data_IF_624829840187
#
_entry.id   IF_624829840187
#
_cell.length_a   1.000
_cell.length_b   1.000
_cell.length_c   1.000
_cell.angle_alpha   90.00
_cell.angle_beta   90.00
_cell.angle_gamma   90.00
#
_symmetry.space_group_name_H-M   'P 1'
#
loop_
_entity.id
_entity.type
_entity.pdbx_description
1 polymer ?
#
# COMPACT_ATOMS: atom_id res chain seq x y z
N UNK A 1 -0.24 1.64 0.47
CA UNK A 1 -2.21 1.59 0.82
C UNK A 1 -2.99 1.23 -0.39
N UNK A 2 -3.43 0.32 -0.73
CA UNK A 2 -4.09 0.06 -1.65
C UNK A 2 -5.34 1.23 -1.67
N UNK A 3 -5.76 1.90 -2.64
CA UNK A 3 -6.65 2.44 -2.59
C UNK A 3 -8.50 2.04 -2.82
N UNK A 4 -8.95 2.38 -1.94
CA UNK A 4 -10.33 1.87 -2.50
C UNK A 4 -10.39 1.65 -4.09
N UNK A 5 -10.16 2.88 -4.45
CA UNK A 5 -10.66 2.91 -5.60
C UNK A 5 -9.65 2.10 -6.66
N UNK A 6 -8.60 1.53 -6.17
CA UNK A 6 -8.08 -0.46 -7.01
C UNK A 6 -8.56 -1.61 -6.56
N UNK A 7 -9.51 -1.11 -5.95
CA UNK A 7 -10.39 -2.37 -5.94
C UNK A 7 -11.54 -3.08 -7.24
N UNK A 8 -10.93 -2.44 -7.95
CA UNK A 8 -11.82 -2.34 -9.36
C UNK A 8 -11.35 -3.18 -10.40
N UNK A 9 -9.96 -3.59 -9.89
CA UNK A 9 -8.94 -4.21 -10.43
C UNK A 9 -9.14 -6.00 -10.12
N UNK A 10 -9.42 -6.26 -9.48
CA UNK A 10 -9.82 -7.57 -8.65
C UNK A 10 -11.37 -8.36 -8.77
N UNK A 11 -11.13 -9.85 -9.71
CA UNK A 11 -12.27 -10.46 -10.61
C UNK A 11 -12.71 -11.21 -9.15
N UNK A 12 -12.67 -10.91 -8.26
CA UNK A 12 -12.63 -12.08 -6.80
C UNK A 12 -12.50 -11.31 -5.10
N UNK A 13 -13.16 -11.13 -4.90
CA UNK A 13 -13.42 -10.94 -3.24
C UNK A 13 -13.96 -11.97 -2.52
N UNK A 14 -13.06 -11.83 -0.58
CA UNK A 14 -13.79 -12.41 -0.26
C UNK A 14 -14.55 -11.25 1.02
N UNK A 15 -15.62 -11.81 1.63
CA UNK A 15 -16.29 -11.46 2.31
C UNK A 15 -16.71 -11.70 3.77
N UNK A 16 -16.47 -11.39 4.82
CA UNK A 16 -16.39 -12.33 5.98
C UNK A 16 -16.57 -11.18 6.91
N UNK A 17 -17.02 -11.18 8.32
CA UNK A 17 -16.94 -10.80 9.74
C UNK A 17 -15.54 -10.73 10.44
N UNK A 18 -14.41 -11.70 10.10
CA UNK A 18 -14.00 -11.96 10.77
C UNK A 18 -12.88 -12.68 9.41
N UNK A 19 -11.82 -13.26 9.32
CA UNK A 19 -10.51 -13.78 8.94
C UNK A 19 -10.98 -15.49 8.72
N UNK A 20 -11.60 -15.73 9.38
CA UNK A 20 -11.86 -17.44 9.34
C UNK A 20 -12.99 -17.57 8.86
N UNK A 21 -14.18 -16.58 9.01
CA UNK A 21 -15.48 -17.00 7.72
C UNK A 21 -15.73 -16.25 7.00
N UNK A 22 -15.19 -16.36 6.17
CA UNK A 22 -14.65 -15.36 4.78
C UNK A 22 -15.48 -16.29 3.65
N UNK A 23 -16.37 -15.86 2.75
CA UNK A 23 -17.09 -16.47 1.65
C UNK A 23 -16.60 -15.64 0.38
N UNK A 24 -16.36 -16.48 -0.58
CA UNK A 24 -15.51 -15.95 -1.54
C UNK A 24 -16.91 -15.65 -2.87
N UNK A 25 -16.57 -14.13 -3.50
CA UNK A 25 -17.56 -13.84 -4.27
C UNK A 25 -17.03 -13.08 -5.53
N UNK A 26 -17.58 -13.58 -6.88
CA UNK A 26 -17.01 -13.04 -7.65
C UNK A 26 -17.07 -11.64 -8.31
N UNK A 27 -16.51 -10.49 -8.74
CA UNK A 27 -16.70 -9.07 -8.73
C UNK A 27 -17.48 -9.01 -10.22
N UNK A 28 -18.90 -8.90 -10.48
CA UNK A 28 -19.09 -8.62 -12.25
C UNK A 28 -18.43 -7.25 -12.60
N UNK A 29 -18.26 -6.01 -11.49
CA UNK A 29 -18.35 -4.89 -11.68
C UNK A 29 -18.13 -3.97 -10.54
N UNK A 30 -17.34 -3.01 -10.43
CA UNK A 30 -16.70 -2.17 -9.84
C UNK A 30 -16.95 -0.81 -10.28
N UNK A 31 -16.76 0.22 -9.79
CA UNK A 31 -17.25 1.81 -9.85
C UNK A 31 -16.71 2.73 -8.47
N UNK A 32 -16.06 3.39 -8.74
CA UNK A 32 -16.45 4.31 -7.73
C UNK A 32 -17.70 5.28 -7.84
N UNK A 33 -18.25 5.69 -7.28
CA UNK A 33 -19.53 6.83 -7.32
C UNK A 33 -19.64 7.30 -5.68
N UNK A 34 -19.39 8.62 -6.16
CA UNK A 34 -19.27 9.69 -5.01
C UNK A 34 -17.91 9.35 -3.83
N UNK A 35 -18.00 8.88 -2.37
CA UNK A 35 -16.81 8.99 -1.42
C UNK A 35 -17.05 7.63 -1.73
N UNK A 36 -17.22 6.69 -2.08
CA UNK A 36 -17.24 5.07 -1.95
C UNK A 36 -16.99 4.30 -3.41
N UNK A 37 -16.84 3.22 -3.23
CA UNK A 37 -17.81 2.11 -4.28
C UNK A 37 -18.67 1.23 -4.19
N UNK A 38 -19.14 1.46 -5.52
CA UNK A 38 -20.39 0.48 -6.02
C UNK A 38 -19.76 -0.88 -6.28
N UNK A 39 -20.14 -1.67 -6.04
CA UNK A 39 -19.84 -3.04 -6.63
C UNK A 39 -21.08 -4.02 -6.73
N UNK A 40 -21.14 -4.60 -7.77
CA UNK A 40 -22.25 -5.73 -8.12
C UNK A 40 -21.20 -7.16 -7.83
N UNK A 41 -21.71 -8.20 -6.90
CA UNK A 41 -21.04 -9.30 -6.80
C UNK A 41 -21.64 -10.17 -7.41
N UNK A 42 -21.32 -11.38 -7.74
CA UNK A 42 -21.69 -12.49 -8.80
C UNK A 42 -23.19 -13.21 -7.72
N UNK A 43 -24.06 -13.64 -8.51
CA UNK A 43 -25.12 -14.33 -6.99
C UNK A 43 -25.59 -13.44 -6.29
N UNK A 44 -24.95 -12.24 -6.01
CA UNK A 44 -25.90 -11.20 -4.92
C UNK A 44 -27.13 -10.54 -5.92
N UNK A 45 -28.16 -10.53 -6.19
CA UNK A 45 -28.70 -9.91 -7.76
C UNK A 45 -30.15 -9.10 -6.35
N UNK A 46 -30.44 -9.21 -5.68
CA UNK A 46 -31.11 -8.36 -5.14
C UNK A 46 -31.06 -7.71 -3.81
N UNK A 47 -31.92 -6.72 -3.63
CA UNK A 47 -31.32 -5.69 -2.51
C UNK A 47 -31.17 -6.59 -1.11
N UNK A 48 -32.10 -7.26 -0.66
CA UNK A 48 -32.17 -7.83 0.94
C UNK A 48 -31.01 -8.66 1.05
N UNK A 49 -30.23 -9.54 -0.35
CA UNK A 49 -29.09 -10.21 -0.08
C UNK A 49 -27.98 -9.22 -0.02
N UNK A 50 -27.67 -7.70 -0.72
CA UNK A 50 -26.79 -6.85 -0.75
C UNK A 50 -26.44 -6.46 0.61
N UNK A 51 -27.96 -6.48 1.66
CA UNK A 51 -28.49 -5.67 2.94
C UNK A 51 -27.74 -6.84 3.56
N UNK A 52 -27.53 -8.05 3.18
CA UNK A 52 -27.30 -8.94 4.22
C UNK A 52 -25.67 -9.08 4.56
N UNK A 53 -25.13 -8.19 3.38
CA UNK A 53 -23.59 -8.36 3.18
C UNK A 53 -22.85 -7.10 4.03
N UNK A 54 -24.06 -6.63 4.42
CA UNK A 54 -23.82 -5.14 5.12
C UNK A 54 -22.67 -4.86 6.43
N UNK A 55 -21.88 -4.34 6.82
CA UNK A 55 -20.76 -4.29 7.92
C UNK A 55 -19.63 -5.65 7.94
N UNK A 56 -20.08 -6.16 6.74
CA UNK A 56 -18.49 -7.36 6.76
C UNK A 56 -17.17 -6.68 5.95
N UNK A 57 -15.99 -7.39 6.51
CA UNK A 57 -15.09 -7.08 5.90
C UNK A 57 -14.41 -7.40 4.88
N UNK A 58 -14.31 -6.85 3.69
CA UNK A 58 -13.32 -7.50 1.97
C UNK A 58 -12.05 -8.08 2.16
N UNK A 59 -11.78 -9.02 2.06
CA UNK A 59 -10.54 -9.20 1.83
C UNK A 59 -10.40 -9.64 0.50
N UNK A 60 -8.88 -9.40 -0.24
CA UNK A 60 -8.45 -9.74 -1.04
C UNK A 60 -7.12 -11.04 -0.92
N UNK A 61 -7.18 -11.80 -1.66
CA UNK A 61 -5.87 -12.85 -1.80
C UNK A 61 -4.40 -11.98 -2.21
N UNK A 62 -3.34 -12.25 -1.37
CA UNK A 62 -2.31 -11.54 -1.58
C UNK A 62 -1.47 -12.13 -2.89
N UNK A 63 -2.06 -13.06 -3.46
CA UNK A 63 -1.56 -13.29 -4.78
C UNK A 63 -2.71 -13.12 -5.80
N UNK A 64 -3.32 -12.06 -5.82
CA UNK A 64 -3.96 -11.57 -6.85
C UNK A 64 -3.92 -10.37 -7.05
N UNK A 65 -3.37 -9.46 -6.24
CA UNK A 65 -2.75 -8.56 -6.06
C UNK A 65 -2.27 -8.19 -7.52
N UNK A 66 -2.16 -7.33 -8.43
CA UNK A 66 -1.12 -7.36 -9.49
C UNK A 66 0.02 -7.68 -8.98
N UNK A 67 1.25 -8.24 -10.02
CA UNK A 67 2.17 -8.12 -9.23
C UNK A 67 2.75 -6.42 -9.39
N UNK A 68 3.33 -6.37 -8.24
CA UNK A 68 3.86 -4.66 -8.18
C UNK A 68 4.85 -4.96 -9.47
N UNK A 69 4.40 -3.09 -10.07
CA UNK A 69 5.29 -3.00 -11.17
C UNK A 69 6.59 -2.51 -10.16
N UNK A 70 7.61 -2.73 -10.72
CA UNK A 70 8.91 -3.20 -10.38
C UNK A 70 9.23 -1.74 -9.19
N UNK A 71 8.20 -0.86 -9.36
CA UNK A 71 8.42 0.54 -8.31
C UNK A 71 7.33 0.62 -7.12
N UNK A 72 6.59 -0.47 -7.18
CA UNK A 72 5.91 -0.40 -6.12
C UNK A 72 6.04 -1.09 -4.88
N UNK A 73 5.79 -0.73 -4.06
CA UNK A 73 6.37 -1.15 -2.27
C UNK A 73 5.24 -1.14 -1.32
N UNK A 74 4.71 -2.32 -0.51
CA UNK A 74 4.23 -2.36 0.79
C UNK A 74 4.76 -1.63 2.13
N UNK A 75 4.25 -0.85 2.19
CA UNK A 75 5.17 0.58 3.53
C UNK A 75 5.27 -0.37 4.58
N UNK A 76 5.02 -1.21 5.06
CA UNK A 76 5.58 -2.66 5.68
C UNK A 76 6.47 -3.47 5.65
N UNK A 77 6.81 -3.50 4.35
CA UNK A 77 8.14 -4.06 4.02
C UNK A 77 9.57 -3.09 3.97
N UNK A 78 9.31 -1.88 4.16
CA UNK A 78 10.51 -1.19 3.99
C UNK A 78 10.60 -0.22 4.89
N UNK A 79 9.56 -0.69 6.07
CA UNK A 79 10.04 -0.50 7.85
C UNK A 79 11.05 -1.39 8.23
N UNK A 80 12.34 -0.52 8.71
CA UNK A 80 13.32 -0.92 9.89
C UNK A 80 14.30 -1.02 8.34
N UNK A 81 14.19 -1.18 6.97
CA UNK A 81 15.30 -0.62 5.85
C UNK A 81 16.37 0.09 5.97
N UNK A 82 17.43 0.01 6.11
CA UNK A 82 18.64 0.87 5.99
C UNK A 82 18.47 1.82 4.86
N UNK A 83 18.84 3.20 4.97
CA UNK A 83 18.74 4.22 4.33
C UNK A 83 19.76 4.76 3.72
N UNK A 84 20.57 4.95 2.56
CA UNK A 84 21.59 4.86 2.43
C UNK A 84 21.52 6.09 1.24
N UNK A 85 22.52 7.13 1.26
CA UNK A 85 22.74 7.79 -0.26
C UNK A 85 24.05 7.59 -1.47
N UNK A 86 23.84 8.00 -2.49
CA UNK A 86 24.22 7.70 -3.75
C UNK A 86 25.95 7.80 -3.16
N UNK A 87 26.58 8.07 -1.78
CA UNK A 87 27.47 7.93 -1.27
C UNK A 87 27.98 6.75 -0.78
N UNK A 88 26.89 6.06 -0.23
CA UNK A 88 27.01 4.98 0.67
C UNK A 88 26.96 5.68 1.94
N UNK A 89 26.61 6.95 2.06
CA UNK A 89 26.40 7.36 3.56
C UNK A 89 25.18 6.31 3.74
N UNK A 90 25.56 5.91 5.14
CA UNK A 90 24.10 5.63 5.96
C UNK A 90 23.47 6.97 6.38
N UNK A 91 22.33 6.98 6.41
CA UNK A 91 21.53 8.15 6.72
C UNK A 91 20.78 7.98 8.15
N UNK A 92 20.39 6.49 7.81
CA UNK A 92 19.26 5.91 8.94
C UNK A 92 18.54 5.00 8.92
N UNK A 93 17.36 4.37 9.52
CA UNK A 93 16.74 3.83 9.18
C UNK A 93 15.25 4.19 8.96
N UNK A 94 14.79 3.73 8.03
CA UNK A 94 12.51 3.52 7.92
C UNK A 94 12.08 3.44 9.33
N UNK A 95 11.76 4.42 9.73
CA UNK A 95 10.67 4.37 10.46
C UNK A 95 9.27 3.95 10.28
N UNK A 96 8.74 4.68 9.71
CA UNK A 96 7.38 4.82 9.24
C UNK A 96 7.40 5.39 7.96
N UNK A 97 6.20 5.30 7.17
CA UNK A 97 5.45 6.03 5.68
C UNK A 97 4.52 6.57 6.33
N UNK A 98 4.21 7.69 5.80
CA UNK A 98 2.66 8.81 5.77
C UNK A 98 2.38 9.38 4.46
N UNK A 99 0.65 9.51 4.02
CA UNK A 99 0.57 10.15 2.86
C UNK A 99 -0.34 11.17 3.06
N UNK A 100 0.34 12.40 2.43
CA UNK A 100 0.35 13.74 2.48
C UNK A 100 -0.75 14.07 2.06
N UNK A 101 -1.46 13.40 0.61
CA UNK A 101 -2.41 13.06 0.04
C UNK A 101 -2.15 14.00 -1.43
N UNK A 102 -0.71 14.10 -1.85
CA UNK A 102 -0.27 14.45 -2.92
C UNK A 102 0.95 13.18 -3.02
N UNK A 103 2.05 12.91 -2.08
CA UNK A 103 3.00 11.89 -2.61
C UNK A 103 3.01 11.27 -1.06
N UNK A 104 3.52 10.04 -1.20
CA UNK A 104 3.67 9.48 0.04
C UNK A 104 5.10 9.88 0.62
N UNK A 105 5.31 9.74 2.05
CA UNK A 105 6.19 10.03 2.62
C UNK A 105 7.05 9.76 3.80
N UNK A 106 8.24 9.32 3.52
CA UNK A 106 9.46 8.44 4.08
C UNK A 106 10.13 9.17 5.29
N UNK A 107 9.85 8.44 6.78
CA UNK A 107 10.47 8.90 7.71
C UNK A 107 12.02 8.29 7.74
N UNK A 108 12.87 8.79 8.22
CA UNK A 108 14.38 7.82 8.35
C UNK A 108 14.76 8.26 9.89
N UNK A 109 14.67 7.85 10.51
CA UNK A 109 15.47 7.76 11.70
C UNK A 109 16.84 7.81 11.89
N UNK A 110 18.16 8.51 12.10
CA UNK A 110 19.57 8.23 12.10
C UNK A 110 19.55 7.85 13.51
N UNK A 111 20.86 7.10 13.50
CA UNK A 111 21.93 7.11 14.89
C UNK A 111 21.69 7.76 15.56
N UNK A 112 22.10 9.48 15.45
CA UNK A 112 21.28 10.14 16.42
C UNK A 112 20.27 10.65 17.20
N UNK A 113 19.16 9.98 16.19
CA UNK A 113 17.83 10.40 16.52
C UNK A 113 17.33 11.67 15.88
N UNK A 114 17.88 12.48 14.70
CA UNK A 114 17.65 12.79 13.63
C UNK A 114 17.05 12.30 12.66
N UNK A 115 15.58 12.85 12.37
CA UNK A 115 14.63 12.47 11.60
C UNK A 115 14.82 13.65 10.69
N UNK A 116 14.77 12.52 9.13
CA UNK A 116 14.82 12.69 8.05
C UNK A 116 13.50 12.47 6.90
N UNK A 117 12.97 13.44 6.92
CA UNK A 117 12.15 13.52 5.67
C UNK A 117 11.65 12.93 3.80
N UNK A 118 11.75 12.25 3.26
CA UNK A 118 12.10 11.84 2.23
C UNK A 118 10.57 11.58 1.55
N UNK A 119 10.05 12.00 0.51
CA UNK A 119 9.59 11.98 -0.53
C UNK A 119 9.68 9.96 -1.05
N UNK A 120 8.95 9.81 -0.73
CA UNK A 120 8.65 8.44 -1.50
C UNK A 120 8.61 8.15 -3.04
N UNK A 121 9.13 8.70 -3.79
CA UNK A 121 8.94 9.14 -5.36
C UNK A 121 10.34 8.61 -6.38
N UNK A 122 10.12 8.18 -7.12
CA UNK A 122 11.27 7.88 -8.33
C UNK A 122 12.41 9.24 -8.41
N UNK A 123 11.90 10.41 -8.30
CA UNK A 123 12.85 11.52 -8.20
C UNK A 123 13.65 11.60 -6.84
N UNK A 124 13.46 11.24 -5.74
CA UNK A 124 14.29 11.00 -4.34
C UNK A 124 14.65 9.47 -4.02
N UNK A 125 14.28 8.55 -4.57
CA UNK A 125 14.57 7.20 -4.61
C UNK A 125 15.34 6.53 -5.45
N UNK A 126 16.23 6.07 -5.98
CA UNK A 126 17.04 5.33 -6.77
C UNK A 126 16.65 4.17 -6.81
N UNK A 127 16.89 3.34 -5.83
CA UNK A 127 16.64 1.90 -5.57
C UNK A 127 16.25 1.19 -4.77
N UNK A 128 15.57 0.24 -4.54
CA UNK A 128 15.20 -0.26 -3.02
C UNK A 128 15.66 -2.10 -2.91
N UNK A 129 16.46 -2.35 -2.58
CA UNK A 129 16.60 -3.49 -2.83
C UNK A 129 16.37 -4.97 -1.03
N UNK A 130 15.39 -5.45 -1.23
CA UNK A 130 14.39 -6.10 -0.83
C UNK A 130 15.74 -7.33 0.10
N UNK A 131 16.41 -7.74 -0.69
CA UNK A 131 17.58 -9.02 -0.51
C UNK A 131 18.50 -8.55 0.39
N UNK A 132 18.97 -7.32 0.16
CA UNK A 132 19.69 -6.80 1.55
C UNK A 132 19.45 -5.50 2.63
N UNK A 133 17.82 -5.39 2.46
CA UNK A 133 17.18 -4.72 3.19
C UNK A 133 17.59 -3.60 3.16
N UNK A 134 18.17 -2.17 1.76
CA UNK A 134 18.62 -1.53 1.49
C UNK A 134 17.89 -0.54 0.80
N UNK A 135 17.68 0.78 0.89
CA UNK A 135 17.34 1.59 0.18
C UNK A 135 18.24 2.20 -0.30
N UNK A 136 18.43 3.41 -1.70
CA UNK A 136 19.51 4.07 -1.79
C UNK A 136 18.58 5.39 -2.12
N UNK A 137 18.72 6.51 -1.87
CA UNK A 137 17.99 7.72 -1.68
C UNK A 137 18.90 8.96 -2.14
N UNK A 138 18.50 9.76 -2.78
CA UNK A 138 19.05 11.03 -3.45
C UNK A 138 18.19 12.38 -3.01
N UNK A 139 18.28 12.64 -1.68
CA UNK A 139 17.79 13.78 -1.44
C UNK A 139 18.56 15.36 -1.73
N UNK A 140 18.14 16.30 -1.63
CA UNK A 140 18.13 17.46 -2.43
C UNK A 140 19.19 18.13 -0.91
N UNK A 141 19.46 18.59 -1.54
CA UNK A 141 21.34 19.59 -0.77
C UNK A 141 20.53 20.15 0.25
N UNK A 142 20.57 20.23 1.41
CA UNK A 142 19.90 20.49 2.77
C UNK A 142 18.59 19.79 3.57
N UNK A 143 17.98 18.79 2.95
CA UNK A 143 17.03 17.31 3.62
C UNK A 143 18.00 16.56 4.54
N UNK A 144 18.86 16.43 4.33
CA UNK A 144 20.11 15.94 5.36
C UNK A 144 21.21 16.30 5.75
#
# INVERSE_FOLDING_TARGET
MTRPADLDQWATWWLGEDRSEKTEHRVLWCKTHSRGLVVRLEKIDDRDQAAGMAGKSIWVPRYQLPACDQDSYYWTDLVGMDVKDRSGRTLGRVDHLFETGAQDVMVIVGEFGQEVLIPFVADFVDAVDRNQGTIIVNPLPGMV
#
